data_IF_881157837306
#
_entry.id   IF_881157837306
#
_cell.length_a   1.000
_cell.length_b   1.000
_cell.length_c   1.000
_cell.angle_alpha   90.00
_cell.angle_beta   90.00
_cell.angle_gamma   90.00
#
_symmetry.space_group_name_H-M   'P 1'
#
loop_
_entity.id
_entity.type
_entity.pdbx_description
1 polymer ?
#
# COMPACT_ATOMS: atom_id res chain seq x y z
N UNK A 1 -2.93 4.30 -10.04
CA UNK A 1 -2.54 4.70 -9.03
C UNK A 1 -3.12 4.61 -8.11
N UNK A 2 -2.78 4.39 -6.76
CA UNK A 2 -3.71 3.84 -5.94
C UNK A 2 -3.11 4.18 -4.34
N UNK A 3 -4.06 4.70 -3.50
CA UNK A 3 -3.28 4.62 -1.73
C UNK A 3 -4.28 3.71 -1.28
N UNK A 4 -3.46 2.74 -0.45
CA UNK A 4 -3.88 2.30 0.49
C UNK A 4 -3.58 2.08 1.94
N UNK A 5 -4.42 2.17 3.02
CA UNK A 5 -3.81 2.51 4.45
C UNK A 5 -4.49 1.39 5.44
N UNK A 6 -3.88 0.25 5.82
CA UNK A 6 -3.68 -0.62 7.22
C UNK A 6 -3.57 0.00 8.34
N UNK A 7 -4.66 0.21 9.46
CA UNK A 7 -4.17 0.73 10.48
C UNK A 7 -4.64 -0.86 11.57
N UNK A 8 -3.24 -1.60 12.28
CA UNK A 8 -3.70 -2.33 13.23
C UNK A 8 -3.32 -2.65 14.77
N UNK A 9 -4.08 -3.21 15.46
CA UNK A 9 -3.89 -3.36 16.68
C UNK A 9 -4.55 -4.43 17.25
N UNK A 10 -4.63 -5.02 18.59
CA UNK A 10 -4.67 -6.08 19.42
C UNK A 10 -6.28 -5.91 19.13
N UNK A 11 -7.28 -5.78 19.06
CA UNK A 11 -8.38 -5.28 18.99
C UNK A 11 -8.75 -5.62 17.06
N UNK A 12 -8.02 -5.27 16.39
CA UNK A 12 -8.90 -5.38 14.69
C UNK A 12 -7.41 -4.94 14.22
N UNK A 13 -8.41 -5.00 12.60
CA UNK A 13 -7.80 -4.17 11.63
C UNK A 13 -8.33 -2.93 10.79
N UNK A 14 -8.29 -1.91 10.42
CA UNK A 14 -8.76 -1.30 9.98
C UNK A 14 -8.58 -1.33 8.57
N UNK A 15 -8.97 -1.12 7.14
CA UNK A 15 -8.34 -1.13 5.93
C UNK A 15 -9.39 -0.07 5.23
N UNK A 16 -8.46 1.11 4.49
CA UNK A 16 -8.92 1.50 3.75
C UNK A 16 -8.19 1.87 1.93
N UNK A 17 -9.56 2.02 1.16
CA UNK A 17 -8.74 2.62 -0.25
C UNK A 17 -9.24 3.27 -0.87
N UNK A 18 -8.64 4.07 -1.64
CA UNK A 18 -9.36 5.23 -2.63
C UNK A 18 -10.10 4.39 -3.97
N UNK A 19 -10.45 4.97 -4.63
CA UNK A 19 -11.27 4.87 -5.85
C UNK A 19 -10.96 5.72 -7.21
N UNK A 20 -9.92 6.15 -6.80
CA UNK A 20 -9.66 6.66 -8.58
C UNK A 20 -9.15 5.55 -9.56
N UNK A 21 -9.15 5.30 -10.89
CA UNK A 21 -8.10 4.58 -11.70
C UNK A 21 -7.52 5.63 -12.85
N UNK A 22 -6.57 5.29 -13.27
CA UNK A 22 -6.49 6.07 -14.44
C UNK A 22 -6.11 5.47 -15.44
N UNK A 23 -6.72 5.48 -16.72
CA UNK A 23 -6.95 4.65 -18.04
C UNK A 23 -6.38 5.75 -19.12
N UNK A 24 -5.07 5.20 -19.96
CA UNK A 24 -4.72 5.40 -20.91
C UNK A 24 -5.73 4.95 -21.96
N UNK A 25 -6.22 6.21 -22.94
CA UNK A 25 -7.31 6.14 -24.03
C UNK A 25 -6.20 6.68 -25.28
N UNK A 26 -5.81 5.89 -26.40
CA UNK A 26 -5.68 5.96 -27.53
C UNK A 26 -6.64 6.22 -28.65
N UNK A 27 -6.52 7.35 -29.12
CA UNK A 27 -7.42 7.48 -30.24
C UNK A 27 -6.54 6.44 -31.32
N UNK A 28 -6.70 5.60 -32.23
CA UNK A 28 -5.99 5.26 -32.91
C UNK A 28 -6.25 5.86 -34.16
N UNK A 29 -5.33 6.86 -34.41
CA UNK A 29 -5.42 7.46 -36.24
C UNK A 29 -5.86 6.69 -37.20
N UNK A 30 -6.53 7.27 -38.34
CA UNK A 30 -6.74 6.48 -39.50
C UNK A 30 -5.48 5.96 -40.24
N UNK A 31 -4.25 6.39 -39.66
CA UNK A 31 -2.88 5.77 -40.22
C UNK A 31 -2.50 4.40 -39.48
N UNK A 32 -3.42 4.03 -38.24
CA UNK A 32 -2.64 2.70 -37.27
C UNK A 32 -1.38 3.77 -36.14
N UNK A 33 -1.37 5.01 -36.82
CA UNK A 33 -0.57 5.69 -35.44
C UNK A 33 -1.38 5.92 -33.87
N UNK A 34 -0.93 6.16 -33.11
CA UNK A 34 -1.38 6.29 -31.96
C UNK A 34 -1.16 7.85 -31.44
N UNK A 35 -2.28 8.67 -32.17
CA UNK A 35 -2.05 10.47 -31.92
C UNK A 35 -3.11 10.30 -30.79
N UNK A 36 -2.41 10.95 -29.52
CA UNK A 36 -2.47 11.38 -28.89
C UNK A 36 -3.08 10.49 -27.54
N UNK A 37 -2.44 9.70 -26.52
CA UNK A 37 -2.55 9.15 -25.61
C UNK A 37 -3.57 10.46 -24.32
N UNK A 38 -5.14 10.36 -24.51
CA UNK A 38 -5.80 10.62 -23.29
C UNK A 38 -5.52 9.91 -22.28
N UNK A 39 -5.23 10.67 -20.91
CA UNK A 39 -5.49 10.45 -19.49
C UNK A 39 -6.98 10.78 -19.10
N UNK A 40 -7.69 9.60 -18.54
CA UNK A 40 -8.99 9.46 -18.20
C UNK A 40 -8.56 8.81 -16.74
N UNK A 41 -9.16 9.44 -15.47
CA UNK A 41 -9.80 9.60 -14.83
C UNK A 41 -10.71 9.05 -14.58
N UNK A 42 -11.53 8.04 -13.47
CA UNK A 42 -12.59 7.37 -13.26
C UNK A 42 -12.69 6.77 -11.65
N UNK A 43 -13.28 7.46 -10.90
CA UNK A 43 -13.22 7.47 -9.34
C UNK A 43 -14.04 5.80 -9.37
N UNK A 44 -14.38 5.14 -9.90
CA UNK A 44 -15.03 4.00 -9.97
C UNK A 44 -14.22 2.23 -9.34
N UNK A 45 -12.98 2.85 -9.32
CA UNK A 45 -12.28 1.53 -9.27
C UNK A 45 -13.07 0.54 -7.85
N UNK A 46 -12.66 -0.64 -8.07
CA UNK A 46 -13.00 -1.26 -7.03
C UNK A 46 -11.73 -2.25 -6.24
N UNK A 47 -10.83 -1.43 -5.97
CA UNK A 47 -9.59 -1.73 -5.37
C UNK A 47 -9.59 -2.97 -3.66
N UNK A 48 -10.83 -3.02 -3.45
CA UNK A 48 -10.60 -3.75 -1.77
C UNK A 48 -11.94 -4.83 -2.16
N UNK A 49 -11.81 -6.06 -1.88
CA UNK A 49 -12.56 -7.39 -1.58
C UNK A 49 -12.45 -8.09 -0.59
N UNK A 50 -13.17 -9.24 -0.27
CA UNK A 50 -13.44 -9.88 0.82
C UNK A 50 -13.18 -11.07 0.20
N UNK A 51 -12.14 -11.58 0.78
CA UNK A 51 -11.59 -12.65 -0.04
C UNK A 51 -11.83 -14.33 0.57
N UNK A 52 -12.83 -14.45 1.80
CA UNK A 52 -13.63 -15.39 2.14
C UNK A 52 -14.81 -15.16 2.35
N UNK A 53 -15.96 -16.42 2.51
CA UNK A 53 -17.23 -16.48 3.16
C UNK A 53 -16.69 -16.58 4.21
N UNK A 54 -16.28 -17.60 4.86
CA UNK A 54 -15.81 -18.26 6.10
C UNK A 54 -14.44 -17.54 6.65
N UNK A 55 -13.67 -17.07 6.44
CA UNK A 55 -12.62 -16.44 7.35
C UNK A 55 -12.75 -14.80 7.00
N UNK A 56 -12.33 -13.91 8.00
CA UNK A 56 -12.84 -12.64 7.83
C UNK A 56 -10.89 -12.16 7.24
N UNK A 57 -10.86 -12.49 6.16
CA UNK A 57 -9.67 -11.65 4.99
C UNK A 57 -10.14 -11.10 4.09
N UNK A 58 -9.42 -9.46 4.13
CA UNK A 58 -9.72 -8.69 3.26
C UNK A 58 -8.52 -8.94 1.92
N UNK A 59 -8.57 -8.14 0.90
CA UNK A 59 -7.47 -7.99 0.13
C UNK A 59 -7.52 -6.63 -0.78
N UNK A 60 -6.73 -6.10 -0.88
CA UNK A 60 -6.40 -4.86 -1.85
C UNK A 60 -5.67 -4.93 -2.52
N UNK A 61 -6.04 -4.55 -3.98
CA UNK A 61 -5.33 -4.50 -5.27
C UNK A 61 -4.59 -3.43 -5.31
N UNK A 62 -3.27 -2.88 -5.74
CA UNK A 62 -2.51 -1.31 -5.66
C UNK A 62 -1.42 -2.07 -6.74
N UNK A 63 -1.57 -0.53 -7.69
CA UNK A 63 -0.89 -0.16 -8.71
C UNK A 63 -1.16 -1.07 -9.92
N UNK A 64 -1.54 -1.83 -10.57
CA UNK A 64 -1.81 -2.26 -11.97
C UNK A 64 -3.16 -3.19 -11.26
N UNK A 65 -4.01 -2.92 -12.22
CA UNK A 65 -5.45 -3.55 -11.94
C UNK A 65 -5.78 -4.95 -12.68
N UNK A 66 -4.41 -5.23 -13.26
CA UNK A 66 -4.91 -6.56 -14.13
C UNK A 66 -3.57 -7.47 -14.42
N UNK A 67 -3.81 -8.61 -14.79
CA UNK A 67 -2.89 -9.94 -14.83
C UNK A 67 -3.61 -10.30 -16.01
N UNK A 68 -2.30 -10.69 -17.10
CA UNK A 68 -2.95 -11.14 -18.09
C UNK A 68 -4.34 -10.68 -19.23
N UNK A 69 -4.38 -9.54 -19.10
CA UNK A 69 -5.56 -8.66 -19.12
C UNK A 69 -6.97 -9.67 -18.48
N UNK A 70 -6.48 -9.75 -17.49
CA UNK A 70 -7.77 -10.39 -16.67
C UNK A 70 -7.43 -9.41 -15.28
N UNK A 71 -8.89 -8.73 -14.83
CA UNK A 71 -8.98 -7.98 -13.63
C UNK A 71 -8.53 -8.59 -12.62
N UNK A 72 -7.90 -8.15 -11.67
CA UNK A 72 -7.70 -8.98 -10.15
C UNK A 72 -8.50 -9.02 -9.55
N UNK A 73 -10.27 -7.94 -9.68
CA UNK A 73 -11.28 -8.43 -8.64
C UNK A 73 -12.39 -9.70 -9.29
N UNK A 74 -11.83 -9.89 -10.61
CA UNK A 74 -12.69 -11.08 -10.90
C UNK A 74 -11.98 -11.99 -10.51
N UNK A 75 -10.91 -12.19 -10.49
CA UNK A 75 -9.75 -13.63 -9.94
C UNK A 75 -10.11 -13.56 -8.99
N UNK A 76 -10.26 -12.52 -7.77
CA UNK A 76 -10.55 -12.88 -6.27
C UNK A 76 -11.65 -13.19 -6.30
N UNK A 77 -13.17 -12.76 -6.99
CA UNK A 77 -14.12 -13.29 -7.02
C UNK A 77 -14.35 -14.60 -7.16
N UNK A 78 -13.44 -15.04 -7.95
CA UNK A 78 -13.69 -16.78 -8.66
C UNK A 78 -13.12 -17.58 -7.38
N UNK A 79 -11.91 -17.04 -6.69
CA UNK A 79 -11.27 -17.34 -5.83
C UNK A 79 -12.01 -17.96 -4.65
N UNK A 80 -12.62 -17.02 -4.07
CA UNK A 80 -13.98 -16.71 -3.09
C UNK A 80 -15.01 -17.74 -3.79
N UNK A 81 -15.60 -17.70 -4.48
CA UNK A 81 -16.89 -18.56 -5.69
C UNK A 81 -16.13 -19.97 -4.85
N UNK A 82 -14.97 -20.18 -5.59
CA UNK A 82 -14.24 -21.94 -5.40
C UNK A 82 -13.98 -22.28 -3.88
N UNK A 83 -12.76 -21.16 -3.27
CA UNK A 83 -12.67 -21.89 -1.69
C UNK A 83 -13.20 -20.75 -0.96
N UNK A 84 -13.69 -19.93 -0.98
CA UNK A 84 -14.45 -19.39 -0.28
C UNK A 84 -15.26 -19.41 1.21
N UNK A 85 -15.82 -20.93 1.61
CA UNK A 85 -16.02 -21.49 2.02
C UNK A 85 -14.63 -22.34 3.26
N UNK A 86 -13.48 -22.46 2.60
CA UNK A 86 -12.83 -23.69 3.12
C UNK A 86 -11.77 -22.40 4.43
N UNK A 87 -11.47 -22.99 5.06
CA UNK A 87 -10.49 -22.44 6.40
C UNK A 87 -9.38 -22.90 6.59
N UNK A 88 -8.03 -21.32 6.94
CA UNK A 88 -6.78 -22.34 6.75
C UNK A 88 -6.60 -21.47 8.32
N UNK A 89 -5.41 -22.40 9.03
CA UNK A 89 -5.09 -21.96 10.26
C UNK A 89 -4.75 -20.31 10.21
N UNK A 90 -4.10 -20.00 9.68
CA UNK A 90 -3.39 -18.60 9.59
C UNK A 90 -3.77 -17.63 7.83
N UNK A 91 -4.12 -16.69 7.98
CA UNK A 91 -4.49 -15.59 6.99
C UNK A 91 -2.69 -16.19 5.84
N UNK A 92 -1.19 -16.25 6.13
CA UNK A 92 -0.32 -16.45 5.18
C UNK A 92 -0.98 -18.09 4.74
N UNK A 93 -1.22 -19.15 5.45
CA UNK A 93 -1.39 -19.95 4.70
C UNK A 93 -3.13 -19.88 3.31
N UNK A 94 -3.63 -18.84 3.85
CA UNK A 94 -4.56 -18.54 2.94
C UNK A 94 -4.33 -18.18 1.29
N UNK A 95 -3.20 -17.09 1.93
CA UNK A 95 -2.29 -16.13 0.89
C UNK A 95 -2.03 -16.88 0.00
N UNK A 96 -1.12 -18.15 0.02
CA UNK A 96 -0.42 -18.80 -0.45
C UNK A 96 -1.42 -20.01 -1.00
N UNK A 97 -2.50 -20.36 -0.71
CA UNK A 97 -3.07 -21.15 -1.24
C UNK A 97 -4.08 -20.46 -2.83
N UNK A 98 -3.95 -18.93 -2.36
CA UNK A 98 -4.69 -17.92 -3.37
C UNK A 98 -3.67 -17.71 -3.87
N UNK A 99 -2.24 -17.49 -3.72
CA UNK A 99 -1.41 -17.73 -5.17
C UNK A 99 -0.94 -18.92 -5.79
N UNK A 100 -1.30 -19.79 -5.07
CA UNK A 100 -1.28 -21.36 -5.91
C UNK A 100 -1.99 -21.72 -6.88
N UNK A 101 -3.65 -20.89 -6.64
CA UNK A 101 -4.78 -21.24 -7.22
C UNK A 101 -4.80 -20.48 -8.52
N UNK A 102 -4.53 -19.58 -8.66
CA UNK A 102 -4.43 -18.49 -9.66
C UNK A 102 -3.90 -19.56 -11.05
N UNK A 103 -2.51 -19.81 -10.98
CA UNK A 103 -2.03 -20.71 -12.21
C UNK A 103 -2.43 -21.78 -12.22
N UNK A 104 -3.41 -22.46 -11.90
CA UNK A 104 -4.10 -23.55 -12.08
C UNK A 104 -5.30 -23.91 -13.10
N UNK A 105 -5.82 -21.76 -12.90
CA UNK A 105 -6.74 -21.64 -13.56
C UNK A 105 -6.79 -21.88 -15.37
N UNK A 106 -7.47 -22.29 -16.21
CA UNK A 106 -7.60 -22.42 -17.43
C UNK A 106 -7.19 -20.90 -18.52
N UNK A 107 -7.72 -19.79 -17.65
CA UNK A 107 -7.71 -18.64 -18.16
C UNK A 107 -6.29 -18.14 -17.94
N UNK A 108 -5.17 -18.34 -16.71
CA UNK A 108 -4.39 -18.54 -16.85
C UNK A 108 -3.48 -19.38 -17.78
N UNK A 109 -3.76 -20.24 -17.55
CA UNK A 109 -2.63 -21.60 -18.52
C UNK A 109 -2.72 -20.69 -19.97
N UNK A 110 -4.02 -20.78 -20.46
CA UNK A 110 -4.44 -19.99 -22.09
C UNK A 110 -3.07 -18.86 -22.21
N UNK A 111 -3.58 -18.26 -21.17
CA UNK A 111 -2.84 -16.51 -21.39
C UNK A 111 -1.32 -16.56 -21.28
N UNK A 112 -1.19 -17.55 -20.49
CA UNK A 112 0.77 -17.16 -19.71
C UNK A 112 1.66 -18.17 -20.57
N UNK A 113 1.13 -18.68 -22.02
CA UNK A 113 1.74 -19.53 -22.77
C UNK A 113 3.19 -19.06 -23.98
N UNK A 114 2.57 -17.91 -24.02
CA UNK A 114 3.55 -16.84 -24.50
C UNK A 114 3.65 -15.58 -24.49
N UNK A 115 3.98 -15.33 -22.91
CA UNK A 115 3.61 -14.03 -22.02
C UNK A 115 4.65 -13.64 -20.79
N UNK A 116 5.51 -12.87 -21.38
CA UNK A 116 6.83 -12.10 -20.82
C UNK A 116 6.06 -10.86 -20.43
N UNK A 117 5.00 -10.60 -19.37
CA UNK A 117 4.28 -9.48 -19.27
C UNK A 117 5.14 -8.57 -17.64
N UNK A 118 5.88 -7.76 -18.03
CA UNK A 118 6.19 -7.03 -16.50
C UNK A 118 5.57 -5.90 -16.30
N UNK A 119 4.06 -6.31 -14.98
CA UNK A 119 3.78 -5.22 -14.64
C UNK A 119 4.18 -5.70 -13.13
N UNK A 120 3.68 -4.63 -12.12
CA UNK A 120 3.86 -4.87 -11.27
C UNK A 120 2.38 -4.32 -10.30
N UNK A 121 1.47 -5.50 -9.87
CA UNK A 121 0.62 -5.90 -8.95
C UNK A 121 1.15 -5.86 -7.60
N UNK A 122 0.46 -4.86 -6.59
CA UNK A 122 0.46 -5.36 -4.90
C UNK A 122 -0.59 -6.19 -5.15
N UNK A 123 -0.57 -6.84 -4.28
CA UNK A 123 -1.92 -7.04 -3.03
C UNK A 123 -1.54 -7.25 -1.70
N UNK A 124 -2.31 -6.47 -0.96
CA UNK A 124 -2.43 -6.69 0.14
C UNK A 124 -3.38 -7.21 0.99
N UNK A 125 -3.52 -8.23 1.77
CA UNK A 125 -4.02 -8.95 2.57
C UNK A 125 -3.91 -8.59 4.04
N UNK A 126 -5.31 -8.57 5.03
CA UNK A 126 -5.55 -8.33 6.40
C UNK A 126 -6.53 -8.98 6.45
N UNK A 127 -6.15 -9.77 7.92
CA UNK A 127 -7.31 -10.45 8.45
C UNK A 127 -6.68 -11.23 9.68
N UNK A 128 -7.58 -12.65 9.67
CA UNK A 128 -7.58 -13.92 10.92
C UNK A 128 -7.65 -14.55 10.39
N UNK A 129 -6.58 -15.93 10.36
CA UNK A 129 -6.59 -17.42 10.20
C UNK A 129 -7.33 -17.62 11.30
N UNK A 130 -8.01 -19.11 11.23
CA UNK A 130 -8.92 -19.77 12.50
C UNK A 130 -7.90 -19.82 13.77
N UNK A 131 -6.33 -19.68 13.84
CA UNK A 131 -6.10 -20.60 15.03
C UNK A 131 -5.10 -19.14 15.55
N UNK A 132 -5.13 -17.75 14.66
CA UNK A 132 -4.64 -16.33 14.79
C UNK A 132 -5.78 -16.07 15.95
N UNK A 133 -4.43 -15.24 16.81
CA UNK A 133 -5.56 -14.68 18.09
C UNK A 133 -5.32 -12.81 17.71
N UNK A 134 -4.52 -12.25 16.77
CA UNK A 134 -3.71 -10.84 16.77
C UNK A 134 -4.26 -11.18 14.84
N UNK A 135 -4.71 -9.80 14.24
CA UNK A 135 -4.71 -9.51 13.36
C UNK A 135 -3.25 -9.56 12.31
N UNK A 136 -3.29 -10.19 11.12
CA UNK A 136 -2.18 -10.27 10.26
C UNK A 136 -2.38 -9.47 8.86
N UNK A 137 -1.58 -8.37 8.35
CA UNK A 137 -1.37 -8.66 7.31
C UNK A 137 -0.07 -8.59 6.47
N UNK A 138 -0.53 -9.55 5.35
CA UNK A 138 0.64 -9.94 4.03
C UNK A 138 0.43 -8.82 2.85
N UNK A 139 1.46 -7.98 2.66
CA UNK A 139 1.98 -7.54 1.02
C UNK A 139 2.76 -8.59 0.20
N UNK A 140 2.27 -8.95 -0.75
CA UNK A 140 3.04 -9.47 -1.88
C UNK A 140 3.18 -8.45 -3.59
N UNK A 141 4.12 -8.65 -3.68
CA UNK A 141 4.37 -7.50 -5.65
C UNK A 141 4.79 -8.27 -6.19
N UNK A 142 3.71 -8.81 -6.77
CA UNK A 142 3.68 -9.65 -8.45
C UNK A 142 4.14 -8.98 -9.33
N UNK A 143 4.93 -9.57 -10.07
CA UNK A 143 6.18 -8.82 -10.80
C UNK A 143 5.65 -9.56 -12.41
N UNK A 144 4.87 -10.12 -12.29
CA UNK A 144 4.16 -11.39 -13.78
C UNK A 144 4.34 -12.29 -13.52
N UNK A 145 4.27 -13.21 -15.20
CA UNK A 145 4.06 -14.73 -14.97
C UNK A 145 5.20 -15.09 -15.67
N UNK A 146 5.85 -16.07 -14.69
CA UNK A 146 7.25 -16.99 -15.32
C UNK A 146 7.49 -18.42 -15.16
N UNK A 147 6.60 -19.12 -15.99
CA UNK A 147 6.91 -20.41 -16.12
C UNK A 147 5.43 -21.28 -15.51
N UNK A 148 4.08 -20.88 -15.95
CA UNK A 148 3.04 -20.93 -15.61
C UNK A 148 2.62 -21.05 -14.16
N UNK A 149 4.07 -19.43 -13.50
CA UNK A 149 3.43 -19.08 -11.95
C UNK A 149 3.29 -17.84 -12.10
N UNK A 150 2.55 -17.14 -11.21
CA UNK A 150 3.04 -16.06 -10.14
C UNK A 150 4.50 -16.10 -10.30
N UNK A 151 4.82 -14.43 -10.74
CA UNK A 151 6.13 -14.28 -10.24
C UNK A 151 6.30 -13.61 -9.04
N UNK A 152 6.94 -13.86 -8.16
CA UNK A 152 7.00 -12.49 -7.14
C UNK A 152 8.68 -13.03 -5.93
N UNK A 153 9.57 -12.00 -6.12
CA UNK A 153 10.91 -12.13 -5.21
C UNK A 153 10.67 -12.59 -3.72
N UNK A 154 11.20 -13.36 -3.03
CA UNK A 154 10.62 -13.75 -1.65
C UNK A 154 10.79 -12.35 -0.35
N UNK A 155 11.89 -11.57 -1.18
CA UNK A 155 12.26 -9.96 -0.42
C UNK A 155 10.23 -8.98 -0.43
N UNK A 156 9.76 -9.50 -1.95
CA UNK A 156 8.35 -8.83 -2.16
C UNK A 156 6.84 -9.53 -1.61
N UNK A 157 7.42 -10.44 -0.51
CA UNK A 157 6.06 -10.62 0.20
C UNK A 157 6.42 -10.67 1.87
N UNK A 158 5.97 -9.72 2.27
CA UNK A 158 6.27 -9.21 3.56
C UNK A 158 4.97 -9.90 4.70
N UNK A 159 4.89 -9.99 5.62
CA UNK A 159 4.19 -10.35 6.92
C UNK A 159 4.05 -9.75 8.13
N UNK A 160 3.40 -8.60 8.03
CA UNK A 160 3.26 -7.99 9.09
C UNK A 160 2.58 -8.52 10.49
N UNK A 161 2.43 -9.17 11.20
CA UNK A 161 1.42 -9.62 12.70
C UNK A 161 1.89 -9.16 13.90
N UNK A 162 0.68 -8.47 14.12
CA UNK A 162 0.05 -7.68 15.47
C UNK A 162 0.14 -9.17 16.22
N UNK A 163 1.38 -9.31 17.77
CA UNK A 163 1.42 -9.95 18.56
C UNK A 163 1.45 -9.13 20.07
N UNK A 164 1.75 -9.66 20.88
CA UNK A 164 2.09 -9.35 22.66
C UNK A 164 3.43 -8.05 22.24
N UNK A 165 4.19 -8.28 21.41
CA UNK A 165 5.15 -7.46 21.38
C UNK A 165 5.44 -6.13 20.41
N UNK A 166 4.69 -6.92 19.53
CA UNK A 166 4.60 -5.67 18.28
C UNK A 166 2.92 -5.33 18.28
N UNK A 167 2.19 -4.75 19.36
CA UNK A 167 1.00 -4.31 19.13
C UNK A 167 -0.32 -4.00 18.38
N UNK A 168 0.79 -3.10 17.39
CA UNK A 168 0.13 -1.98 16.64
C UNK A 168 0.72 -1.45 15.75
N UNK A 169 0.22 -1.70 14.60
CA UNK A 169 0.83 -0.75 12.99
C UNK A 169 0.09 0.19 12.37
N UNK A 170 0.88 0.65 11.59
CA UNK A 170 0.46 1.75 10.62
C UNK A 170 1.13 1.37 9.25
N UNK A 171 0.05 0.85 8.41
CA UNK A 171 0.71 0.57 7.09
C UNK A 171 0.01 1.23 5.42
N UNK A 172 1.43 1.51 5.13
CA UNK A 172 0.85 2.50 3.70
C UNK A 172 0.85 1.55 1.95
N UNK A 173 0.76 1.62 1.46
CA UNK A 173 0.74 0.69 -0.52
C UNK A 173 0.75 1.92 -1.28
N UNK A 174 1.38 1.69 -2.17
CA UNK A 174 1.18 2.34 -3.47
C UNK A 174 1.61 4.01 -3.61
N UNK A 175 0.82 4.67 -3.89
CA UNK A 175 1.68 6.51 -3.55
C UNK A 175 1.36 7.05 -2.07
N UNK A 176 2.75 6.39 -1.22
CA UNK A 176 2.25 6.88 0.00
C UNK A 176 3.55 8.18 0.54
N UNK A 177 4.46 8.81 -0.42
CA UNK A 177 5.05 10.15 -0.20
C UNK A 177 4.33 11.05 0.72
N UNK A 178 3.00 11.46 0.70
CA UNK A 178 2.11 12.26 1.63
C UNK A 178 1.38 11.68 2.65
N UNK A 179 1.26 10.00 2.61
CA UNK A 179 0.65 9.59 4.13
C UNK A 179 1.57 9.41 4.57
N UNK A 180 3.25 8.74 4.30
CA UNK A 180 4.51 8.77 5.15
C UNK A 180 4.82 9.85 5.37
N UNK A 181 4.89 11.27 5.02
CA UNK A 181 5.16 12.26 5.23
C UNK A 181 3.90 12.93 7.05
N UNK A 182 2.93 12.55 6.46
CA UNK A 182 1.85 12.52 7.96
C UNK A 182 2.50 11.81 9.18
N UNK A 183 2.52 11.14 8.90
CA UNK A 183 3.15 9.74 10.19
C UNK A 183 4.50 9.52 10.20
N UNK A 184 5.06 9.32 9.39
CA UNK A 184 6.59 9.17 9.39
C UNK A 184 7.83 10.87 8.99
N UNK A 185 8.32 10.77 9.71
CA UNK A 185 9.40 12.26 9.81
C UNK A 185 10.11 12.05 8.26
N UNK A 186 10.28 13.42 7.57
CA UNK A 186 10.36 13.72 6.32
C UNK A 186 12.12 13.44 5.98
N UNK A 187 12.94 12.89 7.30
CA UNK A 187 14.01 12.67 7.25
C UNK A 187 14.92 11.52 6.01
N UNK A 188 14.13 10.88 5.39
CA UNK A 188 14.54 10.21 4.66
C UNK A 188 14.00 10.83 2.92
N UNK A 189 13.30 12.34 2.64
CA UNK A 189 12.74 12.26 1.69
C UNK A 189 14.45 13.34 0.87
N UNK A 190 14.52 12.79 -0.96
CA UNK A 190 15.67 12.96 -1.13
C UNK A 190 15.75 14.36 -1.29
N UNK A 191 14.56 15.55 -0.99
CA UNK A 191 15.21 16.64 -0.78
C UNK A 191 15.96 17.01 0.57
N UNK A 192 15.76 15.66 1.60
CA UNK A 192 16.40 16.23 2.94
C UNK A 192 18.09 15.56 2.41
N UNK A 193 18.48 15.02 1.85
CA UNK A 193 19.65 13.97 1.49
C UNK A 193 20.10 15.33 0.64
N UNK A 194 19.46 15.81 -0.36
CA UNK A 194 19.80 17.22 -0.90
C UNK A 194 20.66 18.21 0.00
N UNK A 195 19.69 18.36 0.92
CA UNK A 195 19.58 19.82 1.70
C UNK A 195 21.36 19.02 2.44
N UNK A 196 21.41 17.87 3.47
CA UNK A 196 22.37 17.80 3.91
C UNK A 196 23.43 17.48 3.02
N UNK A 197 23.44 17.34 1.83
CA UNK A 197 24.80 17.15 0.86
C UNK A 197 25.20 18.13 0.52
N UNK A 198 24.46 19.36 0.50
CA UNK A 198 24.38 21.00 0.24
C UNK A 198 25.18 21.54 1.25
N UNK A 199 25.16 21.12 2.49
CA UNK A 199 25.22 21.57 3.83
C UNK A 199 26.78 21.27 4.02
N UNK A 200 27.13 19.84 3.77
CA UNK A 200 28.39 19.36 3.57
C UNK A 200 29.40 19.85 2.20
N UNK A 201 28.33 20.48 1.43
CA UNK A 201 29.16 20.73 0.25
C UNK A 201 30.03 22.51 0.43
N UNK A 202 29.09 23.31 1.45
CA UNK A 202 29.01 24.74 1.54
C UNK A 202 30.34 23.81 2.86
N UNK A 203 30.15 23.33 3.66
CA UNK A 203 31.51 22.86 4.99
C UNK A 203 32.82 23.03 4.25
N UNK A 204 32.64 21.98 3.48
CA UNK A 204 34.17 21.52 2.52
C UNK A 204 34.49 22.88 1.97
N UNK A 205 33.93 23.62 1.38
CA UNK A 205 34.29 24.79 0.33
C UNK A 205 35.12 25.75 1.58
N UNK A 206 34.04 25.95 2.49
CA UNK A 206 34.91 26.79 3.66
C UNK A 206 35.76 26.41 4.28
N UNK A 207 36.20 25.01 4.42
CA UNK A 207 37.42 24.07 4.72
C UNK A 207 38.59 24.46 4.01
N UNK A 208 38.17 24.43 2.75
CA UNK A 208 39.63 24.45 1.84
C UNK A 208 39.61 25.78 1.95
N UNK A 209 38.78 26.97 2.04
CA UNK A 209 39.09 28.36 1.88
C UNK A 209 39.87 28.80 3.36
N UNK A 210 39.73 28.38 4.42
CA UNK A 210 40.60 28.42 5.89
C UNK A 210 41.52 28.24 5.78
N UNK A 211 41.77 26.95 5.31
CA UNK A 211 43.54 26.06 5.13
C UNK A 211 44.06 26.76 3.83
N UNK A 212 43.28 27.34 2.85
CA UNK A 212 44.48 27.86 1.32
C UNK A 212 44.47 29.73 2.04
N UNK A 213 44.10 30.20 3.30
CA UNK A 213 44.20 31.43 3.86
C UNK A 213 44.99 31.43 5.18
N UNK A 214 45.52 30.14 5.42
CA UNK A 214 46.41 29.29 6.32
C UNK A 214 45.71 29.76 8.24
N UNK A 215 44.75 29.84 7.87
CA UNK A 215 43.95 30.21 9.57
C UNK A 215 43.53 28.86 9.99
N UNK A 216 43.67 27.84 9.71
CA UNK A 216 43.83 26.55 10.14
C UNK A 216 44.98 25.95 9.48
N UNK A 217 45.84 24.78 10.37
CA UNK A 217 46.72 24.19 9.78
C UNK A 217 46.09 22.52 8.87
N UNK A 218 45.39 22.52 10.10
CA UNK A 218 44.30 21.24 9.47
C UNK A 218 43.05 21.08 10.41
N UNK A 219 41.72 20.52 9.67
CA UNK A 219 40.72 19.94 10.34
C UNK A 219 40.70 18.84 9.90
N UNK A 220 40.75 17.68 10.81
CA UNK A 220 40.85 16.30 10.49
C UNK A 220 39.05 15.69 10.93
N UNK A 221 38.43 15.85 10.05
CA UNK A 221 37.01 15.42 9.93
C UNK A 221 37.02 14.25 8.98
N UNK A 222 36.88 13.19 9.20
CA UNK A 222 36.19 12.13 8.68
C UNK A 222 34.89 12.13 7.83
N UNK A 223 35.00 12.37 6.95
CA UNK A 223 33.46 12.24 5.95
C UNK A 223 32.45 11.49 6.24
N UNK A 224 32.78 10.26 6.00
CA UNK A 224 31.59 8.88 6.33
C UNK A 224 31.18 9.01 8.23
N UNK A 225 32.76 9.17 9.27
CA UNK A 225 31.73 9.81 9.99
C UNK A 225 30.52 10.21 10.10
N UNK A 226 30.67 11.65 9.76
CA UNK A 226 29.92 12.97 9.67
C UNK A 226 28.74 12.27 9.10
N UNK A 227 28.59 11.87 7.94
CA UNK A 227 27.70 11.11 7.60
C UNK A 227 26.99 10.10 8.24
N UNK A 228 27.27 9.25 8.96
CA UNK A 228 27.33 8.38 9.72
C UNK A 228 26.43 8.98 10.78
N UNK A 229 27.01 9.73 11.12
CA UNK A 229 26.43 10.37 12.24
C UNK A 229 25.02 11.20 12.06
N UNK A 230 24.90 12.01 11.24
CA UNK A 230 23.89 12.47 10.81
C UNK A 230 22.69 11.52 9.87
N UNK A 231 23.23 10.53 8.66
CA UNK A 231 22.08 9.36 8.98
C UNK A 231 21.66 8.36 10.61
N UNK A 232 22.59 8.65 11.51
CA UNK A 232 22.20 7.60 12.73
C UNK A 232 21.49 8.71 13.50
N UNK A 233 21.33 9.91 13.07
CA UNK A 233 20.07 10.59 14.07
C UNK A 233 19.22 11.08 13.79
N UNK A 234 18.80 10.44 12.10
CA UNK A 234 17.69 11.10 11.45
C UNK A 234 16.84 9.79 11.45
N UNK A 235 17.77 8.04 11.33
CA UNK A 235 17.20 6.81 12.03
C UNK A 235 16.74 6.89 13.31
N UNK A 236 17.36 7.77 14.19
CA UNK A 236 16.72 7.54 15.72
C UNK A 236 15.59 7.86 15.71
N UNK A 237 15.38 9.82 15.46
CA UNK A 237 14.62 10.35 14.93
C UNK A 237 13.62 9.51 14.67
N UNK A 238 13.32 8.91 13.46
CA UNK A 238 12.22 8.08 12.72
C UNK A 238 11.77 6.90 13.28
N UNK A 239 12.18 6.53 14.02
CA UNK A 239 12.12 5.38 14.91
C UNK A 239 11.39 5.61 15.96
N UNK A 240 12.02 6.77 16.96
CA UNK A 240 11.04 7.33 17.90
C UNK A 240 9.68 8.29 17.60
N UNK A 241 9.76 8.70 16.39
CA UNK A 241 8.29 9.36 15.95
C UNK A 241 7.32 7.68 15.76
N UNK A 242 7.91 6.72 15.20
CA UNK A 242 7.17 5.36 14.00
C UNK A 242 6.52 4.86 16.20
N UNK A 243 7.67 5.03 16.71
CA UNK A 243 7.13 4.33 18.06
C UNK A 243 6.02 5.12 18.74
N UNK A 244 6.11 6.66 18.91
CA UNK A 244 4.98 7.54 19.18
C UNK A 244 3.48 6.95 18.34
N UNK A 245 3.48 6.91 17.39
CA UNK A 245 2.34 6.64 16.67
C UNK A 245 1.98 4.99 16.79
N UNK A 246 2.89 3.91 17.05
CA UNK A 246 2.32 2.52 17.14
C UNK A 246 1.96 2.56 19.14
N UNK A 247 2.29 3.44 20.29
CA UNK A 247 1.99 3.52 20.90
C UNK A 247 0.59 3.82 21.59
N UNK A 248 0.42 5.12 20.43
CA UNK A 248 -0.72 6.07 20.57
C UNK A 248 -2.10 4.75 19.69
N UNK A 249 -1.45 4.28 18.84
CA UNK A 249 -2.49 3.47 17.73
C UNK A 249 -2.88 2.14 18.63
N UNK A 250 -1.67 1.92 19.67
CA UNK A 250 -1.95 0.41 20.44
C UNK A 250 -3.25 0.37 21.40
N UNK A 251 -3.84 1.37 21.53
CA UNK A 251 -5.31 1.72 22.20
C UNK A 251 -6.15 1.96 21.59
N UNK A 252 -6.57 2.81 20.39
CA UNK A 252 -7.29 2.87 19.60
C UNK A 252 -8.86 1.76 19.61
N UNK A 253 -9.93 2.20 19.92
CA UNK A 253 -10.47 1.22 18.97
C UNK A 253 -10.76 1.29 17.77
N UNK A 254 -12.06 0.85 17.22
CA UNK A 254 -11.89 0.26 15.59
C UNK A 254 -12.29 1.41 15.00
N UNK A 255 -13.34 2.05 15.59
CA UNK A 255 -13.91 3.07 15.15
C UNK A 255 -12.84 4.31 14.94
N UNK A 256 -11.76 4.75 15.78
CA UNK A 256 -10.63 5.59 15.84
C UNK A 256 -9.37 5.50 14.48
N UNK A 257 -8.99 3.56 14.56
CA UNK A 257 -8.60 3.51 13.73
C UNK A 257 -9.07 3.69 12.07
N UNK A 258 -10.45 2.96 12.13
CA UNK A 258 -11.10 3.72 10.71
C UNK A 258 -11.13 4.62 10.46
N UNK A 259 -11.56 6.14 11.70
CA UNK A 259 -11.53 7.55 11.28
C UNK A 259 -10.00 7.97 10.78
N UNK A 260 -8.76 7.24 11.58
CA UNK A 260 -7.47 7.61 11.16
C UNK A 260 -6.80 7.03 9.48
N UNK A 261 -7.52 5.32 9.15
CA UNK A 261 -7.24 5.41 7.88
C UNK A 261 -7.65 6.18 6.96
N UNK A 262 -9.24 6.44 7.22
CA UNK A 262 -10.24 7.41 6.44
C UNK A 262 -9.42 8.72 6.24
N UNK A 263 -8.93 9.25 7.05
CA UNK A 263 -8.26 10.56 7.44
C UNK A 263 -7.10 10.63 6.44
N UNK A 264 -6.24 9.82 7.01
CA UNK A 264 -5.01 9.71 5.92
C UNK A 264 -5.08 9.57 4.08
N UNK A 265 -6.15 9.06 4.24
CA UNK A 265 -6.18 8.75 2.66
C UNK A 265 -7.04 9.92 2.19
N UNK A 266 -7.78 11.07 2.22
CA UNK A 266 -8.34 11.98 2.33
C UNK A 266 -7.18 13.44 2.67
N UNK A 267 -6.74 13.24 3.30
CA UNK A 267 -5.51 13.88 3.58
C UNK A 267 -4.17 13.87 1.76
N UNK A 268 -4.54 12.73 2.09
CA UNK A 268 -3.34 12.78 0.36
C UNK A 268 -4.18 13.25 -0.87
N UNK A 269 -5.22 12.98 -0.50
CA UNK A 269 -6.17 13.58 -2.02
C UNK A 269 -6.34 15.27 -1.83
N UNK A 270 -6.47 15.62 -1.08
CA UNK A 270 -6.02 17.01 -0.65
C UNK A 270 -4.86 17.72 -1.12
N UNK A 271 -3.89 16.92 -0.68
CA UNK A 271 -2.85 17.58 -0.62
C UNK A 271 -2.37 17.46 -2.35
N UNK A 272 -2.63 16.46 -2.90
CA UNK A 272 -2.62 16.05 -4.64
C UNK A 272 -3.37 17.47 -4.83
N UNK A 273 -4.58 17.78 -5.15
CA UNK A 273 -5.18 19.16 -5.03
C UNK A 273 -4.72 20.07 -5.41
N UNK A 274 -3.90 20.44 -4.04
CA UNK A 274 -3.15 21.92 -3.86
C UNK A 274 -1.60 21.82 -4.58
N UNK A 275 -0.80 20.64 -4.67
CA UNK A 275 -0.26 20.65 -5.44
C UNK A 275 -0.03 20.30 -6.78
N UNK A 276 -1.39 20.70 -7.32
CA UNK A 276 -1.61 20.45 -8.87
C UNK A 276 -0.82 19.07 -9.90
N UNK A 277 -0.51 18.19 -8.84
CA UNK A 277 -0.07 17.20 -9.09
C UNK A 277 -0.97 16.30 -10.17
N UNK A 278 -1.23 15.86 -10.73
CA UNK A 278 -2.25 15.11 -12.02
C UNK A 278 -3.09 14.07 -10.71
N UNK A 279 -4.56 14.28 -10.46
CA UNK A 279 -5.58 13.72 -9.67
C UNK A 279 -5.35 12.00 -9.62
N UNK A 280 -4.63 11.25 -8.99
CA UNK A 280 -3.98 9.91 -9.17
C UNK A 280 -4.53 8.86 -8.20
N UNK A 281 -5.27 10.06 -6.95
CA UNK A 281 -5.49 9.74 -5.75
C UNK A 281 -7.13 10.20 -5.75
N UNK A 282 -8.17 9.85 -4.95
CA UNK A 282 -9.24 10.54 -4.84
C UNK A 282 -10.57 9.60 -5.15
N UNK A 283 -11.92 10.44 -4.67
CA UNK A 283 -12.85 9.39 -4.53
C UNK A 283 -13.33 9.12 -3.51
N UNK A 284 -14.41 8.22 -3.40
CA UNK A 284 -14.87 7.40 -2.55
C UNK A 284 -14.20 6.71 -2.06
N UNK A 285 -14.07 7.05 -0.84
CA UNK A 285 -12.65 5.75 -0.05
C UNK A 285 -13.68 4.74 0.56
N UNK A 286 -13.52 3.74 0.27
CA UNK A 286 -13.86 2.39 0.89
C UNK A 286 -13.37 1.93 1.98
N UNK A 287 -13.96 1.91 3.10
CA UNK A 287 -13.43 1.23 4.57
C UNK A 287 -13.93 0.31 5.06
N UNK A 288 -13.28 -0.69 5.89
CA UNK A 288 -13.85 -1.89 6.78
C UNK A 288 -12.82 -2.10 7.90
N UNK A 289 -13.26 -3.02 8.56
CA UNK A 289 -12.90 -3.20 9.63
C UNK A 289 -13.25 -4.34 9.85
N UNK A 290 -12.23 -5.14 10.56
CA UNK A 290 -11.64 -6.75 10.45
C UNK A 290 -11.81 -7.18 11.93
N UNK A 291 -12.73 -7.72 12.88
CA UNK A 291 -12.27 -8.44 13.94
C UNK A 291 -12.42 -10.31 13.69
N UNK A 292 -12.11 -10.47 14.62
CA UNK A 292 -11.90 -11.77 15.12
C UNK A 292 -13.27 -12.72 15.12
N UNK A 293 -14.08 -11.68 16.23
CA UNK A 293 -15.42 -11.96 16.34
C UNK A 293 -16.55 -11.93 15.39
N UNK A 294 -16.67 -10.76 15.06
CA UNK A 294 -17.94 -10.02 13.69
C UNK A 294 -17.09 -10.10 12.42
N UNK A 295 -15.91 -10.39 11.83
CA UNK A 295 -15.44 -10.82 10.86
C UNK A 295 -15.10 -9.35 10.21
N UNK A 296 -15.31 -9.60 8.72
CA UNK A 296 -14.91 -8.62 8.12
C UNK A 296 -16.37 -7.84 7.63
N UNK A 297 -16.46 -6.31 8.02
CA UNK A 297 -17.40 -5.16 7.84
C UNK A 297 -17.27 -4.37 7.41
N UNK A 298 -18.04 -3.96 6.56
CA UNK A 298 -17.89 -3.06 5.82
C UNK A 298 -18.30 -1.63 6.69
N UNK A 299 -17.74 -0.22 6.77
CA UNK A 299 -18.03 0.94 7.28
C UNK A 299 -18.59 2.01 6.35
N UNK A 300 -18.14 1.96 5.40
CA UNK A 300 -17.94 2.78 3.99
C UNK A 300 -17.90 1.92 2.64
N UNK A 301 -18.86 2.23 1.97
CA UNK A 301 -18.72 0.95 0.25
C UNK A 301 -19.37 1.92 -1.12
N UNK A 302 -18.77 2.11 -1.64
CA UNK A 302 -19.39 2.10 -3.49
C UNK A 302 -20.68 1.42 -3.51
N UNK A 303 -21.35 2.31 -3.71
CA UNK A 303 -23.00 1.50 -3.23
C UNK A 303 -23.48 0.67 -4.57
N UNK A 304 -23.04 0.99 -5.73
CA UNK A 304 -23.21 0.39 -7.11
C UNK A 304 -23.36 -1.26 -6.74
N UNK A 305 -23.01 -1.84 -5.63
CA UNK A 305 -22.52 -3.21 -5.59
C UNK A 305 -23.83 -3.78 -4.53
N UNK A 306 -24.55 -3.09 -3.81
CA UNK A 306 -25.95 -3.91 -3.25
C UNK A 306 -26.99 -3.51 -4.35
N UNK A 307 -27.53 -4.80 -4.98
CA UNK A 307 -29.04 -4.14 -5.29
C UNK A 307 -30.03 -4.11 -4.73
N UNK A 308 -30.16 -4.68 -3.67
CA UNK A 308 -30.95 -4.31 -2.21
C UNK A 308 -31.03 -2.74 -1.91
N UNK A 309 -30.14 -1.71 -2.22
CA UNK A 309 -30.35 -0.60 -1.52
C UNK A 309 -30.22 0.87 -2.92
N UNK A 310 -30.53 0.18 -4.01
CA UNK A 310 -30.92 1.23 -5.19
C UNK A 310 -29.96 1.96 -5.75
N UNK A 311 -28.51 1.38 -5.26
CA UNK A 311 -27.70 2.80 -5.85
C UNK A 311 -26.62 3.41 -4.70
N UNK A 312 -27.04 3.91 -3.56
CA UNK A 312 -27.37 4.89 -2.73
C UNK A 312 -25.59 4.46 -1.79
N UNK A 313 -24.90 5.81 -1.77
CA UNK A 313 -23.97 5.89 -1.20
C UNK A 313 -24.62 5.66 -0.01
N UNK A 314 -23.56 5.36 1.55
CA UNK A 314 -23.88 5.33 2.78
C UNK A 314 -23.21 4.99 3.76
N UNK A 315 -22.59 5.58 4.66
CA UNK A 315 -22.05 5.15 5.98
C UNK A 315 -22.95 4.19 6.38
N UNK A 316 -22.07 3.12 6.31
CA UNK A 316 -22.97 1.39 7.30
C UNK A 316 -21.96 1.96 8.74
N UNK A 317 -22.90 2.72 9.16
CA UNK A 317 -22.96 2.68 10.73
C UNK A 317 -22.24 1.50 11.43
N UNK A 318 -21.94 1.87 12.50
CA UNK A 318 -21.03 0.83 13.44
C UNK A 318 -22.10 1.54 14.72
#
# INVERSE_FOLDING_TARGET
MTVVVGVLNKRGASIAADSATTNYVGLKSSNGEIDNQEIKINNSGNKMLRLSDNMPVGVMVVNTAYILNMPWDVIIRWYRKKKGKESFPTVEAMVKDFLEFVPQQEFFITNSIFAKWNYETELVFSGYGKEQKYPQLIHVTIKGVQNGKLKYDPKDFEIISISDNHPSDILYFGQIDITATLTEDLSENEENQELCAGMMKIFFNKKKELVDKGLINELDLNLPDCYGAIKSAFNARHRNMRQKWYDTVKDYSLQEMASLAETLIKATELHRSITFQQESVGGLVDLAVITREDGFQWLNRKSWYEPSKGGQYGKFGI
#
